data_IF_144532177981
#
_entry.id   IF_144532177981
#
_cell.length_a   1.000
_cell.length_b   1.000
_cell.length_c   1.000
_cell.angle_alpha   90.00
_cell.angle_beta   90.00
_cell.angle_gamma   90.00
#
_symmetry.space_group_name_H-M   'P 1'
#
loop_
_entity.id
_entity.type
_entity.pdbx_description
1 polymer ?
#
# COMPACT_ATOMS: atom_id res chain seq x y z
N UNK A 1 4.86 -5.71 -13.01
CA UNK A 1 3.84 -6.65 -13.12
C UNK A 1 4.06 -7.96 -13.58
N UNK A 2 3.98 -9.10 -13.47
CA UNK A 2 4.30 -10.32 -13.91
C UNK A 2 2.82 -10.50 -15.24
N UNK A 3 2.89 -10.69 -15.89
CA UNK A 3 1.83 -11.08 -16.77
C UNK A 3 1.33 -12.89 -16.90
N UNK A 4 0.19 -13.27 -16.33
CA UNK A 4 -0.41 -14.42 -15.91
C UNK A 4 -0.61 -15.22 -17.39
N UNK A 5 -0.55 -14.58 -18.65
CA UNK A 5 -0.91 -14.95 -19.79
C UNK A 5 0.28 -15.25 -20.61
N UNK A 6 1.04 -14.86 -20.01
CA UNK A 6 2.65 -15.23 -20.93
C UNK A 6 3.63 -15.61 -19.96
N UNK A 7 2.93 -16.49 -19.30
CA UNK A 7 4.40 -17.13 -18.05
C UNK A 7 4.94 -16.63 -17.21
N UNK A 8 4.50 -15.74 -17.16
CA UNK A 8 4.81 -14.54 -15.40
C UNK A 8 5.75 -13.51 -15.89
N UNK A 9 5.97 -13.57 -17.08
CA UNK A 9 6.74 -12.45 -17.48
C UNK A 9 6.71 -10.41 -17.24
N UNK A 10 8.06 -10.47 -16.49
CA UNK A 10 7.69 -9.40 -15.33
C UNK A 10 7.63 -8.08 -16.80
N UNK A 11 6.55 -7.12 -16.82
CA UNK A 11 7.13 -6.01 -17.66
C UNK A 11 7.45 -4.88 -17.07
N UNK A 12 7.84 -4.01 -17.22
CA UNK A 12 8.03 -2.35 -16.61
C UNK A 12 6.98 -1.65 -17.20
N UNK A 13 6.03 -1.11 -16.40
CA UNK A 13 4.97 0.31 -16.87
C UNK A 13 5.45 1.48 -16.51
N UNK A 14 5.01 1.96 -17.52
CA UNK A 14 5.48 3.60 -17.57
C UNK A 14 3.91 4.30 -17.37
N UNK A 15 3.39 4.78 -16.71
CA UNK A 15 1.70 5.16 -16.79
C UNK A 15 2.07 6.52 -17.39
N UNK A 16 1.30 6.94 -18.21
CA UNK A 16 1.22 8.64 -18.18
C UNK A 16 0.56 9.56 -17.44
N UNK A 17 -0.21 9.20 -16.45
CA UNK A 17 -0.74 9.34 -15.68
C UNK A 17 -0.43 8.45 -13.92
N UNK A 18 0.01 9.06 -13.09
CA UNK A 18 0.20 8.55 -11.69
C UNK A 18 -0.70 8.86 -10.31
N UNK A 19 -1.20 7.61 -10.14
CA UNK A 19 -1.88 8.08 -8.84
C UNK A 19 -1.12 7.78 -7.34
N UNK A 20 -1.85 9.30 -6.82
CA UNK A 20 -1.25 9.57 -5.35
C UNK A 20 -2.01 9.60 -4.12
N UNK A 21 -1.77 9.26 -3.10
CA UNK A 21 -2.72 9.62 -1.90
C UNK A 21 -2.31 10.87 -1.63
N UNK A 22 -3.51 11.91 -1.35
CA UNK A 22 -2.45 13.25 -0.56
C UNK A 22 -2.16 13.03 1.18
N UNK A 23 -0.64 13.34 1.80
CA UNK A 23 -0.31 13.30 2.86
C UNK A 23 -0.72 14.57 3.99
N UNK A 24 -1.66 15.47 3.14
CA UNK A 24 -2.04 16.44 4.20
C UNK A 24 -3.78 16.76 3.94
N UNK A 25 -4.27 17.62 4.38
CA UNK A 25 -5.67 18.07 4.81
C UNK A 25 -6.48 17.63 3.66
N UNK A 26 -5.82 17.35 2.18
CA UNK A 26 -7.00 16.40 1.18
C UNK A 26 -7.11 15.39 1.60
N UNK A 27 -6.45 14.55 2.42
CA UNK A 27 -6.96 13.25 3.21
C UNK A 27 -7.97 13.03 3.27
N UNK A 28 -9.28 11.95 2.81
CA UNK A 28 -10.60 12.27 3.36
C UNK A 28 -10.46 10.54 3.98
N UNK A 29 -11.21 10.93 5.30
CA UNK A 29 -11.64 9.62 6.06
C UNK A 29 -13.08 9.75 6.49
N UNK A 30 -13.72 8.98 6.05
CA UNK A 30 -15.76 8.27 6.32
C UNK A 30 -15.23 8.68 7.72
N UNK A 31 -16.66 9.29 8.00
CA UNK A 31 -16.95 9.12 9.60
C UNK A 31 -16.84 7.72 10.15
N UNK A 32 -17.69 6.63 9.08
CA UNK A 32 -17.14 5.30 10.23
C UNK A 32 -15.72 5.03 10.52
N UNK A 33 -15.00 4.42 9.13
CA UNK A 33 -13.21 4.26 9.19
C UNK A 33 -12.72 5.60 10.25
N UNK A 34 -12.81 6.27 10.62
CA UNK A 34 -12.70 6.92 11.69
C UNK A 34 -13.11 6.95 13.22
N UNK A 35 -14.18 6.38 12.97
CA UNK A 35 -14.84 5.75 14.41
C UNK A 35 -14.23 4.49 14.66
N UNK A 36 -13.88 3.52 13.87
CA UNK A 36 -13.13 2.14 13.50
C UNK A 36 -12.05 2.76 13.92
N UNK A 37 -10.93 3.45 13.43
CA UNK A 37 -9.80 3.79 14.02
C UNK A 37 -9.89 4.26 15.02
N UNK A 38 -10.86 5.09 16.20
CA UNK A 38 -10.16 5.77 17.12
C UNK A 38 -10.64 4.81 18.32
N UNK A 39 -11.53 4.09 17.78
CA UNK A 39 -12.29 2.56 19.02
C UNK A 39 -10.96 1.91 18.58
N UNK A 40 -10.04 1.35 18.32
CA UNK A 40 -8.87 0.71 17.69
C UNK A 40 -9.94 -0.95 17.56
N UNK A 41 -11.15 -0.64 17.09
CA UNK A 41 -11.52 -2.24 16.41
C UNK A 41 -10.95 -3.51 15.74
N UNK A 42 -9.15 -2.81 15.30
CA UNK A 42 -8.44 -3.69 15.39
C UNK A 42 -7.06 -3.15 15.73
N UNK A 43 -6.71 -4.41 15.90
CA UNK A 43 -4.88 -4.02 17.03
C UNK A 43 -4.20 -3.72 15.03
N UNK A 44 -3.61 -2.71 15.14
CA UNK A 44 -2.55 -2.42 14.17
C UNK A 44 -1.19 -2.65 14.19
N UNK A 45 -0.52 -3.59 13.38
CA UNK A 45 0.53 -3.80 13.62
C UNK A 45 1.43 -3.85 12.27
N UNK A 46 2.63 -3.23 12.74
CA UNK A 46 3.70 -3.13 11.83
C UNK A 46 4.97 -3.92 11.65
N UNK A 47 4.81 -4.60 10.57
CA UNK A 47 5.85 -5.75 9.55
C UNK A 47 5.85 -7.15 10.76
N UNK A 48 4.86 -7.32 11.89
CA UNK A 48 4.76 -8.48 12.56
C UNK A 48 4.70 -9.68 11.69
N UNK A 49 3.53 -10.42 10.61
CA UNK A 49 4.11 -10.55 9.85
C UNK A 49 3.57 -10.47 8.03
N UNK A 50 5.22 -9.73 7.35
CA UNK A 50 5.01 -9.35 6.25
C UNK A 50 4.65 -10.57 5.54
N UNK A 51 5.40 -11.80 5.29
CA UNK A 51 5.26 -12.60 4.26
C UNK A 51 3.36 -13.41 4.56
N UNK A 52 2.54 -13.12 5.51
CA UNK A 52 1.64 -13.72 5.21
C UNK A 52 0.66 -12.49 4.81
N UNK A 53 1.20 -11.47 4.89
CA UNK A 53 0.36 -10.23 4.00
C UNK A 53 0.53 -10.52 2.91
N UNK A 54 1.46 -10.45 1.94
CA UNK A 54 1.83 -10.55 0.65
C UNK A 54 1.50 -11.84 0.23
N UNK A 55 1.40 -12.92 0.93
CA UNK A 55 0.81 -14.51 0.12
C UNK A 55 -0.40 -13.67 0.57
N UNK A 56 -0.92 -13.75 1.37
CA UNK A 56 -2.67 -13.56 1.28
C UNK A 56 -3.08 -12.43 0.20
N UNK A 57 -2.31 -11.18 0.09
CA UNK A 57 -2.55 -10.67 -1.21
C UNK A 57 -2.43 -11.26 -2.34
N UNK A 58 -1.82 -12.36 -2.79
CA UNK A 58 -1.67 -12.76 -3.63
C UNK A 58 -3.14 -13.74 -3.93
N UNK A 59 -2.98 -14.87 -2.98
CA UNK A 59 -4.27 -15.59 -2.92
C UNK A 59 -5.76 -15.39 -3.25
N UNK A 60 -5.65 -14.18 -2.51
CA UNK A 60 -6.89 -13.36 -2.77
C UNK A 60 -7.25 -13.37 -4.22
N UNK A 61 -6.42 -12.52 -4.79
CA UNK A 61 -6.59 -12.48 -6.34
C UNK A 61 -6.67 -13.53 -7.40
N UNK A 62 -6.52 -14.94 -6.94
CA UNK A 62 -7.04 -16.34 -7.38
C UNK A 62 -6.42 -16.50 -8.78
N UNK A 63 -6.60 -15.94 -9.98
CA UNK A 63 -6.81 -16.29 -11.30
C UNK A 63 -5.80 -15.36 -12.46
N UNK A 64 -5.93 -14.02 -11.87
CA UNK A 64 -4.99 -13.11 -12.39
C UNK A 64 -4.00 -12.18 -11.80
N UNK A 65 -3.54 -12.73 -10.39
CA UNK A 65 -2.48 -11.98 -9.70
C UNK A 65 -1.33 -11.59 -10.41
N UNK A 66 -1.04 -10.22 -10.43
CA UNK A 66 0.34 -10.42 -10.58
C UNK A 66 1.67 -10.99 -9.92
N UNK A 67 1.47 -11.02 -8.69
CA UNK A 67 2.54 -11.46 -7.39
C UNK A 67 2.51 -12.89 -7.61
N UNK A 68 3.49 -13.18 -8.12
CA UNK A 68 4.19 -14.71 -8.50
C UNK A 68 5.14 -14.79 -7.58
N UNK A 69 5.30 -16.18 -7.31
CA UNK A 69 6.44 -16.54 -6.04
C UNK A 69 7.59 -15.90 -6.32
N UNK A 70 8.17 -15.86 -7.67
CA UNK A 70 9.11 -15.12 -8.06
C UNK A 70 9.27 -13.49 -7.32
N UNK A 71 8.22 -12.79 -7.53
CA UNK A 71 7.41 -11.51 -6.84
C UNK A 71 7.44 -11.28 -5.11
N UNK A 72 7.07 -12.45 -5.15
CA UNK A 72 7.09 -12.66 -3.18
C UNK A 72 8.39 -12.65 -2.79
N UNK A 73 9.26 -13.69 -3.14
CA UNK A 73 10.58 -13.80 -2.40
C UNK A 73 11.58 -12.24 -2.95
N UNK A 74 11.36 -11.98 -3.73
CA UNK A 74 11.99 -10.59 -4.07
C UNK A 74 11.36 -9.50 -3.10
N UNK A 75 10.31 -9.69 -3.09
CA UNK A 75 9.27 -8.87 -1.77
C UNK A 75 10.51 -9.08 -0.13
N UNK A 76 10.27 -10.27 -0.15
CA UNK A 76 10.54 -10.69 1.09
C UNK A 76 12.67 -10.11 1.66
N UNK A 77 13.42 -10.51 0.40
CA UNK A 77 14.46 -9.76 0.33
C UNK A 77 14.43 -8.58 0.84
N UNK A 78 13.55 -7.59 -0.15
CA UNK A 78 13.19 -6.15 0.37
C UNK A 78 12.83 -5.77 1.90
N UNK A 79 11.99 -6.58 2.18
CA UNK A 79 11.51 -6.64 3.45
C UNK A 79 12.58 -7.25 4.73
N UNK A 80 13.75 -7.93 4.35
CA UNK A 80 14.27 -7.83 5.30
C UNK A 80 15.80 -6.98 4.83
N UNK A 81 16.14 -6.59 3.60
CA UNK A 81 17.16 -5.21 3.76
C UNK A 81 16.11 -3.84 4.78
N UNK A 82 14.89 -3.96 5.16
CA UNK A 82 14.30 -2.72 5.62
C UNK A 82 13.84 -1.97 4.64
N UNK A 83 13.72 -1.91 3.31
CA UNK A 83 13.00 -1.61 2.35
C UNK A 83 11.34 -1.59 2.55
N UNK A 84 10.90 -3.06 2.34
CA UNK A 84 9.55 -3.15 1.95
C UNK A 84 8.87 -3.16 3.45
N UNK A 85 7.78 -2.64 3.47
CA UNK A 85 6.87 -2.93 5.45
C UNK A 85 5.23 -3.40 4.81
N UNK A 86 4.73 -4.63 5.62
CA UNK A 86 3.46 -4.21 6.22
C UNK A 86 3.11 -3.48 7.01
N UNK A 87 1.92 -3.05 6.80
CA UNK A 87 0.29 -2.77 7.68
C UNK A 87 -0.18 -3.67 7.84
N UNK A 88 -0.88 -3.95 9.55
CA UNK A 88 -1.71 -5.62 9.54
C UNK A 88 -2.64 -4.80 10.56
N UNK A 89 -3.99 -5.38 10.32
CA UNK A 89 -4.94 -5.47 10.73
C UNK A 89 -5.53 -7.20 11.62
N UNK A 90 -5.53 -6.90 12.95
CA UNK A 90 -5.36 -8.49 13.85
C UNK A 90 -7.18 -8.09 14.52
N UNK A 91 -7.85 -8.96 14.99
CA UNK A 91 -9.01 -8.81 15.34
C UNK A 91 -8.57 -10.28 15.81
N UNK A 92 -9.59 -10.17 17.54
CA UNK A 92 -9.30 -11.68 17.99
C UNK A 92 -7.75 -12.32 17.80
N UNK A 93 -6.80 -11.81 17.55
CA UNK A 93 -5.57 -12.63 17.26
C UNK A 93 -4.95 -12.80 15.73
N UNK A 94 -6.43 -12.61 15.09
CA UNK A 94 -6.27 -13.31 13.71
C UNK A 94 -6.44 -11.85 12.62
N UNK A 95 -5.10 -12.26 11.71
CA UNK A 95 -5.02 -10.95 10.85
C UNK A 95 -5.78 -11.10 9.64
N UNK A 96 -6.33 -10.20 9.84
CA UNK A 96 -8.50 -9.90 8.97
C UNK A 96 -7.66 -9.09 8.16
N UNK A 97 -7.09 -8.08 7.77
CA UNK A 97 -6.59 -6.88 6.88
C UNK A 97 -5.05 -6.76 6.89
N UNK A 98 -5.16 -6.46 6.14
CA UNK A 98 -3.45 -5.29 5.58
C UNK A 98 -3.16 -4.83 4.02
N UNK A 99 -1.94 -4.19 4.00
CA UNK A 99 -1.28 -4.04 3.33
C UNK A 99 0.00 -3.81 3.06
N UNK A 100 0.98 -3.75 2.31
CA UNK A 100 2.27 -3.91 2.03
C UNK A 100 2.93 -2.35 0.39
N UNK A 101 4.04 -2.41 1.01
CA UNK A 101 4.86 -1.82 0.20
C UNK A 101 5.90 -0.84 0.48
N UNK A 102 7.05 -0.33 -0.45
CA UNK A 102 8.20 -0.41 -0.58
C UNK A 102 8.07 1.56 -0.15
N UNK A 103 9.53 1.62 1.02
CA UNK A 103 9.54 3.03 1.56
C UNK A 103 11.58 3.20 0.82
N UNK A 104 11.12 3.88 0.02
CA UNK A 104 12.45 4.43 -0.52
C UNK A 104 13.04 6.04 0.63
N UNK A 105 13.59 6.44 1.11
CA UNK A 105 14.13 8.26 1.67
C UNK A 105 12.16 8.21 2.48
N UNK A 106 11.79 9.35 1.67
CA UNK A 106 10.57 9.88 1.88
C UNK A 106 9.73 9.61 1.40
N UNK A 107 9.85 8.76 0.15
CA UNK A 107 8.68 7.71 -0.38
C UNK A 107 7.91 6.73 -0.01
N UNK A 108 6.78 6.51 -0.08
CA UNK A 108 6.18 5.13 0.46
C UNK A 108 5.69 4.75 -1.06
N UNK A 109 5.73 3.44 -1.58
CA UNK A 109 5.01 2.99 -2.67
C UNK A 109 3.92 1.77 -2.19
N UNK A 110 2.71 2.06 -2.28
CA UNK A 110 2.03 1.03 -2.12
C UNK A 110 1.61 0.40 -3.22
N UNK A 111 1.70 -1.32 -2.91
CA UNK A 111 1.92 -2.30 -3.99
C UNK A 111 0.43 -2.98 -3.78
N UNK A 112 0.03 -3.63 -2.42
CA UNK A 112 -1.35 -4.36 -2.85
C UNK A 112 -1.86 -4.33 -0.99
N UNK A 113 -3.40 -4.54 -1.03
CA UNK A 113 -4.02 -4.72 -0.18
C UNK A 113 -4.84 -5.80 -0.25
N UNK A 114 -5.55 -6.36 1.24
CA UNK A 114 -6.28 -7.21 1.27
C UNK A 114 -7.16 -7.34 2.12
N UNK A 115 -8.31 -7.77 2.55
CA UNK A 115 -9.42 -7.91 3.93
C UNK A 115 -9.74 -8.75 3.58
N UNK A 116 -10.37 -9.63 4.78
CA UNK A 116 -11.45 -10.93 4.68
C UNK A 116 -12.55 -10.20 6.38
N UNK A 117 -12.00 -9.30 6.71
CA UNK A 117 -13.37 -8.32 7.70
C UNK A 117 -13.35 -6.80 6.74
N UNK A 118 -14.84 -6.57 6.68
CA UNK A 118 -14.86 -5.23 6.07
C UNK A 118 -14.33 -4.21 7.02
N UNK A 119 -13.55 -3.06 5.89
CA UNK A 119 -13.04 -2.45 6.09
C UNK A 119 -11.51 -2.40 6.98
N UNK A 120 -10.67 -3.61 7.24
CA UNK A 120 -10.01 -3.50 7.76
C UNK A 120 -8.18 -3.10 7.30
N UNK A 121 -8.30 -3.46 6.10
CA UNK A 121 -7.37 -3.07 4.34
C UNK A 121 -7.11 -0.89 4.79
N UNK A 122 -8.57 -0.51 5.15
CA UNK A 122 -8.81 1.04 4.85
C UNK A 122 -8.45 0.87 6.54
N UNK A 123 -8.43 0.65 7.35
CA UNK A 123 -8.05 1.16 8.73
C UNK A 123 -6.35 0.98 8.37
N UNK A 124 -5.79 0.18 7.94
CA UNK A 124 -4.33 -0.25 7.75
C UNK A 124 -4.04 0.90 6.83
N UNK A 125 -4.91 1.56 5.52
CA UNK A 125 -4.53 2.45 5.31
C UNK A 125 -4.67 4.01 5.72
N UNK A 126 -5.81 4.44 6.88
CA UNK A 126 -5.47 5.45 7.67
C UNK A 126 -4.30 5.68 8.42
N UNK A 127 -3.93 4.07 9.02
CA UNK A 127 -3.07 4.44 10.26
C UNK A 127 -1.08 4.26 9.68
N UNK A 128 -1.52 3.90 7.90
CA UNK A 128 -0.06 4.39 7.03
C UNK A 128 -0.34 5.75 6.69
N UNK A 129 -0.92 6.39 6.21
CA UNK A 129 -1.18 7.83 6.20
C UNK A 129 -0.58 8.64 7.45
N UNK A 130 -1.06 8.29 8.35
CA UNK A 130 -1.13 8.71 9.94
C UNK A 130 0.30 8.74 9.81
N UNK A 131 1.00 7.28 9.86
CA UNK A 131 2.39 7.21 10.42
C UNK A 131 3.61 7.99 9.15
N UNK A 132 2.94 8.21 8.14
CA UNK A 132 3.92 8.64 6.85
C UNK A 132 4.00 10.24 7.02
N UNK A 133 2.85 10.84 7.56
CA UNK A 133 2.72 12.21 8.25
C UNK A 133 3.51 12.61 9.29
N UNK A 134 3.73 11.64 10.45
CA UNK A 134 4.32 11.60 11.68
C UNK A 134 6.17 11.85 11.43
N UNK A 135 6.29 10.80 10.20
CA UNK A 135 7.59 11.13 9.96
C UNK A 135 8.16 11.57 8.79
N UNK A 136 7.51 12.90 8.58
CA UNK A 136 7.91 13.62 7.44
C UNK A 136 7.94 13.32 6.18
N UNK A 137 6.91 11.84 5.76
CA UNK A 137 7.10 11.51 4.31
C UNK A 137 6.63 12.55 3.57
N UNK A 138 6.87 12.66 1.88
CA UNK A 138 6.37 13.46 1.00
C UNK A 138 5.56 12.86 0.15
N UNK A 139 5.66 11.44 -0.44
CA UNK A 139 4.89 11.24 -1.70
C UNK A 139 4.22 9.71 -0.82
N UNK A 140 2.93 9.77 -1.28
CA UNK A 140 2.50 8.39 -1.19
C UNK A 140 2.02 7.59 -2.28
N UNK A 141 2.57 6.76 -3.37
CA UNK A 141 2.21 6.29 -4.54
C UNK A 141 1.41 4.86 -4.34
N UNK A 142 0.19 5.17 -5.15
CA UNK A 142 -0.24 4.17 -5.11
C UNK A 142 -0.71 3.61 -6.94
N UNK A 143 0.21 4.08 -7.91
CA UNK A 143 0.39 3.49 -8.99
C UNK A 143 -1.06 4.28 -9.59
N UNK A 144 -1.90 3.71 -9.83
CA UNK A 144 -2.83 3.62 -9.89
C UNK A 144 -4.04 4.34 -9.61
N UNK A 145 -4.92 5.18 -10.00
CA UNK A 145 -6.08 5.51 -9.39
C UNK A 145 -7.38 4.59 -9.68
N UNK A 146 -8.09 4.39 -8.58
CA UNK A 146 -9.44 3.22 -8.65
C UNK A 146 -10.40 3.86 -7.67
N UNK A 147 -11.57 3.61 -7.47
CA UNK A 147 -12.69 4.21 -6.92
C UNK A 147 -12.40 3.90 -5.65
N UNK A 148 -11.98 2.47 -4.81
CA UNK A 148 -11.69 1.97 -3.66
C UNK A 148 -10.70 2.89 -3.16
N UNK A 149 -9.51 3.48 -3.48
CA UNK A 149 -8.39 4.51 -3.21
C UNK A 149 -8.94 5.75 -3.34
N UNK A 150 -9.13 6.34 -4.14
CA UNK A 150 -10.12 7.69 -4.29
C UNK A 150 -10.88 7.90 -3.92
N UNK A 151 -12.10 7.44 -3.04
CA UNK A 151 -12.47 7.52 -1.28
C UNK A 151 -11.42 8.62 -0.17
N UNK A 152 -10.67 8.33 -0.38
CA UNK A 152 -9.20 8.73 0.38
C UNK A 152 -9.27 10.31 -0.07
N UNK A 153 -8.99 10.72 -1.13
CA UNK A 153 -9.13 12.07 -2.01
C UNK A 153 -7.14 11.70 -2.70
N UNK A 154 -7.43 10.50 -3.41
CA UNK A 154 -6.51 10.23 -4.04
C UNK A 154 -6.79 10.66 -5.54
N UNK A 155 -5.35 11.38 -5.95
CA UNK A 155 -5.58 11.88 -7.84
C UNK A 155 -4.53 11.58 -8.48
N UNK A 156 -4.56 11.85 -9.55
CA UNK A 156 -4.06 11.37 -10.60
C UNK A 156 -2.95 12.76 -11.20
N UNK A 157 -1.72 12.45 -11.49
CA UNK A 157 -0.76 13.87 -11.73
C UNK A 157 -0.25 13.25 -13.27
N UNK A 158 0.45 14.43 -14.11
CA UNK A 158 0.79 13.67 -14.82
C UNK A 158 2.24 13.09 -14.34
N UNK A 159 2.97 12.22 -15.45
CA UNK A 159 4.21 11.95 -15.45
C UNK A 159 5.22 12.78 -14.68
N UNK A 160 5.64 13.79 -15.54
CA UNK A 160 6.75 14.45 -15.24
C UNK A 160 6.50 15.32 -13.29
N UNK A 161 4.92 15.82 -12.87
CA UNK A 161 4.97 16.04 -11.80
C UNK A 161 5.19 15.15 -10.94
N UNK A 162 4.99 13.73 -11.11
CA UNK A 162 4.63 12.40 -10.47
C UNK A 162 6.82 12.70 -10.30
N UNK A 163 7.63 12.56 -10.99
CA UNK A 163 9.09 12.79 -10.63
C UNK A 163 9.85 13.82 -10.28
N UNK A 164 8.98 15.07 -10.60
CA UNK A 164 9.84 16.39 -9.56
C UNK A 164 9.13 16.13 -7.80
N UNK A 165 8.00 15.74 -7.98
CA UNK A 165 7.58 14.72 -6.31
C UNK A 165 8.82 13.87 -5.85
N UNK A 166 8.84 13.08 -6.80
CA UNK A 166 9.58 11.86 -6.31
C UNK A 166 11.12 12.31 -5.75
N UNK A 167 11.47 12.76 -7.38
CA UNK A 167 13.02 13.49 -6.72
C UNK A 167 13.37 13.93 -5.77
N UNK A 168 12.12 15.04 -5.12
CA UNK A 168 12.12 15.63 -4.03
C UNK A 168 12.05 15.11 -2.71
N UNK A 169 11.42 13.85 -2.70
CA UNK A 169 11.28 12.76 -1.31
C UNK A 169 12.71 11.42 -1.64
N UNK A 170 13.25 11.62 -2.94
CA UNK A 170 14.30 10.55 -2.35
C UNK A 170 15.64 11.64 -2.43
N UNK A 171 15.59 13.22 -2.36
CA UNK A 171 16.69 13.95 -1.96
C UNK A 171 16.18 14.16 -0.46
N UNK A 172 15.37 14.10 0.55
CA UNK A 172 14.87 14.47 1.80
C UNK A 172 15.06 13.37 2.62
#
# INVERSE_FOLDING_TARGET
MADPEEDNQIYWHTPKMRGIIPLDERFKVSKNLRRLYKQNVFDIQINRNFEQVIRTCASLRSEDTWISDEIIEAYLELHEEGFAHSFEAYQEGKLVGGLYGVSIRKAFFGESMFHTVTDASKVCLVYLVEFLRENDFLLLDTQYLNPHIAQFGAYEIPHEIYLEKLESALKA
#
